data_IF_214047593362
#
_entry.id   IF_214047593362
#
_cell.length_a   1.000
_cell.length_b   1.000
_cell.length_c   1.000
_cell.angle_alpha   90.00
_cell.angle_beta   90.00
_cell.angle_gamma   90.00
#
_symmetry.space_group_name_H-M   'P 1'
#
loop_
_entity.id
_entity.type
_entity.pdbx_description
1 polymer ?
#
# COMPACT_ATOMS: atom_id res chain seq x y z
N UNK A 1 -4.18 -9.47 -24.68
CA UNK A 1 -5.01 -8.59 -24.27
C UNK A 1 -5.67 -8.15 -24.44
N UNK A 2 -6.92 -7.20 -24.34
CA UNK A 2 -7.45 -6.24 -23.92
C UNK A 2 -7.64 -5.24 -22.84
N UNK A 3 -7.34 -3.99 -22.80
CA UNK A 3 -6.92 -3.11 -21.87
C UNK A 3 -7.72 -2.08 -21.97
N UNK A 4 -8.88 -2.01 -20.87
CA UNK A 4 -10.31 -0.63 -21.19
C UNK A 4 -9.24 -0.07 -19.55
N UNK A 5 -8.95 1.22 -19.08
CA UNK A 5 -9.00 1.46 -17.83
C UNK A 5 -10.46 1.74 -17.13
N UNK A 6 -11.31 2.02 -18.17
CA UNK A 6 -13.00 2.08 -17.70
C UNK A 6 -13.46 0.68 -17.20
N UNK A 7 -13.23 -0.61 -17.79
CA UNK A 7 -13.72 -1.43 -17.12
C UNK A 7 -12.66 -2.47 -16.95
N UNK A 8 -11.48 -2.22 -16.81
CA UNK A 8 -10.54 -3.24 -16.43
C UNK A 8 -10.28 -3.49 -15.14
N UNK A 9 -10.72 -4.36 -14.22
CA UNK A 9 -11.04 -4.13 -12.34
C UNK A 9 -9.23 -4.76 -12.21
N UNK A 10 -8.70 -3.79 -11.23
CA UNK A 10 -7.33 -4.52 -10.81
C UNK A 10 -7.61 -5.80 -9.96
N UNK A 11 -8.62 -6.58 -9.64
CA UNK A 11 -8.42 -8.13 -9.95
C UNK A 11 -8.46 -8.41 -11.35
N UNK A 12 -8.58 -8.27 -12.17
CA UNK A 12 -8.67 -8.92 -13.55
C UNK A 12 -6.98 -8.73 -13.85
N UNK A 13 -6.16 -7.43 -13.53
CA UNK A 13 -4.76 -7.44 -13.31
C UNK A 13 -3.91 -8.18 -12.49
N UNK A 14 -4.91 -8.55 -11.52
CA UNK A 14 -3.73 -9.44 -10.30
C UNK A 14 -4.00 -10.79 -11.00
N UNK A 15 -5.44 -11.03 -11.36
CA UNK A 15 -5.12 -12.39 -11.93
C UNK A 15 -4.47 -12.82 -13.43
N UNK A 16 -3.92 -11.76 -14.37
CA UNK A 16 -3.28 -11.66 -15.76
C UNK A 16 -1.83 -11.79 -14.84
N UNK A 17 -1.42 -10.97 -14.38
CA UNK A 17 0.12 -10.88 -13.22
C UNK A 17 -0.06 -12.23 -12.80
N UNK A 18 -0.95 -12.77 -11.86
CA UNK A 18 -0.26 -14.93 -11.31
C UNK A 18 -0.31 -15.39 -12.76
N UNK A 19 -0.64 -15.33 -13.59
CA UNK A 19 -1.35 -15.98 -14.74
C UNK A 19 0.17 -16.19 -15.44
N UNK A 20 0.31 -14.45 -15.77
CA UNK A 20 2.09 -14.88 -16.70
C UNK A 20 3.06 -14.69 -16.34
N UNK A 21 2.91 -14.68 -14.91
CA UNK A 21 4.41 -14.15 -13.74
C UNK A 21 4.68 -12.93 -13.57
N UNK A 22 4.57 -12.21 -12.25
CA UNK A 22 5.56 -11.20 -11.97
C UNK A 22 6.39 -10.72 -12.53
N UNK A 23 7.51 -11.65 -13.30
CA UNK A 23 8.70 -11.13 -13.57
C UNK A 23 8.64 -10.98 -15.42
N UNK A 24 7.46 -11.53 -15.78
CA UNK A 24 6.82 -11.25 -17.38
C UNK A 24 5.83 -10.73 -18.08
N UNK A 25 5.74 -10.27 -17.02
CA UNK A 25 4.21 -9.10 -17.21
C UNK A 25 4.30 -7.36 -17.78
N UNK A 26 6.23 -7.15 -17.67
CA UNK A 26 6.56 -6.08 -18.29
C UNK A 26 6.95 -6.17 -19.68
N UNK A 27 7.54 -7.75 -20.03
CA UNK A 27 7.86 -8.28 -21.26
C UNK A 27 6.79 -8.21 -21.79
N UNK A 28 5.37 -8.83 -21.46
CA UNK A 28 4.09 -8.89 -22.28
C UNK A 28 3.48 -7.49 -22.49
N UNK A 29 3.79 -6.34 -21.70
CA UNK A 29 3.34 -4.73 -22.14
C UNK A 29 4.20 -4.31 -22.99
N UNK A 30 5.57 -5.01 -23.21
CA UNK A 30 6.82 -4.40 -24.37
C UNK A 30 6.39 -5.50 -25.71
N UNK A 31 5.58 -6.46 -25.65
CA UNK A 31 5.55 -6.80 -26.78
C UNK A 31 4.14 -6.27 -27.32
N UNK A 32 3.23 -5.75 -26.60
CA UNK A 32 1.88 -5.41 -26.59
C UNK A 32 2.13 -3.86 -27.49
N UNK A 33 3.47 -3.41 -26.89
CA UNK A 33 4.18 -1.99 -28.01
C UNK A 33 4.43 -2.28 -28.99
N UNK A 34 5.78 -3.67 -29.12
CA UNK A 34 5.91 -4.40 -30.26
C UNK A 34 4.97 -4.06 -31.61
N UNK A 35 4.07 -5.11 -31.07
CA UNK A 35 2.75 -5.60 -31.94
C UNK A 35 2.18 -4.23 -32.43
N UNK A 36 1.84 -3.42 -31.73
CA UNK A 36 0.96 -1.59 -31.80
C UNK A 36 2.09 -0.76 -33.07
N UNK A 37 2.94 -1.08 -32.90
CA UNK A 37 4.53 -0.07 -34.00
C UNK A 37 4.34 -1.34 -35.17
N UNK A 38 4.28 -2.27 -35.55
CA UNK A 38 4.29 -3.29 -36.06
C UNK A 38 3.06 -3.54 -37.01
N UNK A 39 2.26 -2.74 -36.27
CA UNK A 39 1.12 -2.64 -36.78
C UNK A 39 0.32 -1.40 -37.99
N UNK A 40 1.52 -0.22 -37.39
CA UNK A 40 1.85 1.12 -38.42
C UNK A 40 1.00 1.91 -37.40
N UNK A 41 0.69 1.69 -35.90
CA UNK A 41 -0.03 2.54 -34.72
C UNK A 41 1.30 3.77 -34.70
N UNK A 42 0.64 5.46 -35.07
CA UNK A 42 1.99 6.05 -35.00
C UNK A 42 2.32 6.83 -33.16
N UNK A 43 1.65 6.20 -32.12
CA UNK A 43 2.61 5.95 -30.62
C UNK A 43 2.98 4.66 -30.29
N UNK A 44 3.90 4.82 -29.94
CA UNK A 44 4.40 3.05 -29.41
C UNK A 44 3.71 3.30 -28.16
N UNK A 45 3.83 4.44 -27.59
CA UNK A 45 2.91 3.92 -25.85
C UNK A 45 2.11 5.39 -25.75
N UNK A 46 0.58 4.55 -26.15
CA UNK A 46 -0.55 4.87 -26.40
C UNK A 46 -0.90 5.22 -24.61
N UNK A 47 -1.74 6.04 -24.25
CA UNK A 47 -2.46 6.11 -22.59
C UNK A 47 -2.49 5.18 -22.11
N UNK A 48 -3.15 4.05 -23.13
CA UNK A 48 -3.89 2.90 -22.51
C UNK A 48 -2.72 2.01 -21.95
N UNK A 49 -1.43 1.70 -22.84
CA UNK A 49 -0.33 1.20 -22.30
C UNK A 49 0.19 1.65 -21.20
N UNK A 50 0.48 2.84 -20.93
CA UNK A 50 0.81 4.03 -19.65
C UNK A 50 0.40 3.99 -18.63
N UNK A 51 -1.58 3.72 -18.71
CA UNK A 51 -1.90 3.48 -17.57
C UNK A 51 -2.41 1.85 -17.13
N UNK A 52 -2.37 0.95 -18.29
CA UNK A 52 -2.23 -0.18 -17.46
C UNK A 52 -0.90 -0.62 -16.86
N UNK A 53 1.07 0.14 -17.65
CA UNK A 53 1.81 0.32 -16.74
C UNK A 53 1.75 0.57 -15.20
N UNK A 54 1.43 1.80 -15.30
CA UNK A 54 1.05 2.10 -13.65
C UNK A 54 0.08 1.38 -12.63
N UNK A 55 -1.16 0.73 -13.50
CA UNK A 55 -1.84 -0.15 -12.64
C UNK A 55 -1.18 -1.16 -12.17
N UNK A 56 -0.19 -1.92 -12.94
CA UNK A 56 0.30 -3.13 -12.88
C UNK A 56 1.51 -3.07 -11.81
N UNK A 57 2.36 -1.94 -12.00
CA UNK A 57 3.21 -1.20 -11.17
C UNK A 57 3.14 -1.28 -9.52
N UNK A 58 1.82 -0.43 -9.48
CA UNK A 58 0.81 -0.54 -8.24
C UNK A 58 0.75 -1.40 -7.54
N UNK A 59 -0.03 -2.51 -8.26
CA UNK A 59 -0.42 -3.66 -8.18
C UNK A 59 0.35 -4.79 -7.50
N UNK A 60 1.62 -4.78 -7.82
CA UNK A 60 3.03 -5.34 -7.70
C UNK A 60 3.46 -5.37 -6.23
N UNK A 61 3.19 -3.61 -6.60
CA UNK A 61 3.77 -3.16 -4.95
C UNK A 61 2.60 -3.24 -3.79
N UNK A 62 1.79 -3.68 -3.89
CA UNK A 62 0.61 -4.41 -3.28
C UNK A 62 0.54 -5.63 -2.50
N UNK A 63 0.63 -6.78 -3.64
CA UNK A 63 1.54 -8.02 -3.55
C UNK A 63 2.39 -8.56 -3.18
N UNK A 64 3.36 -7.16 -3.44
CA UNK A 64 4.88 -7.64 -2.60
C UNK A 64 4.77 -7.26 -0.76
N UNK A 65 3.91 -6.45 -0.79
CA UNK A 65 3.54 -6.01 0.51
C UNK A 65 4.11 -5.03 0.80
N UNK A 66 4.79 -4.13 0.04
CA UNK A 66 5.47 -3.19 0.03
C UNK A 66 4.86 -1.91 0.35
N UNK A 67 3.50 -1.83 0.41
CA UNK A 67 2.69 -1.02 1.63
C UNK A 67 2.47 -0.80 2.55
N UNK A 68 2.98 0.07 3.49
CA UNK A 68 2.63 0.05 5.19
C UNK A 68 1.74 -0.47 5.16
N UNK A 69 1.67 -1.24 6.30
CA UNK A 69 0.79 -2.30 6.88
C UNK A 69 1.26 -2.60 8.45
N UNK A 70 0.20 -3.16 8.93
CA UNK A 70 0.19 -3.84 10.23
C UNK A 70 1.01 -4.89 10.70
N UNK A 71 1.33 -5.53 9.61
CA UNK A 71 2.03 -7.12 9.52
C UNK A 71 3.97 -6.28 9.89
N UNK A 72 4.39 -5.03 9.14
CA UNK A 72 5.58 -4.07 9.21
C UNK A 72 5.94 -4.18 10.88
N UNK A 73 4.64 -4.00 11.74
CA UNK A 73 5.55 -3.92 12.71
C UNK A 73 6.02 -4.82 14.20
N UNK A 74 6.58 -4.85 14.97
CA UNK A 74 7.34 -6.01 15.28
C UNK A 74 6.54 -6.50 16.49
N UNK A 75 5.34 -6.04 16.84
CA UNK A 75 4.46 -6.58 18.10
C UNK A 75 3.04 -6.11 17.31
N UNK A 76 2.34 -7.49 17.66
CA UNK A 76 1.17 -7.92 17.29
C UNK A 76 -0.12 -7.29 18.22
N UNK A 77 -1.65 -7.33 18.04
CA UNK A 77 -2.54 -6.88 18.89
C UNK A 77 -2.87 -7.99 19.80
N UNK A 78 -2.16 -9.50 20.09
CA UNK A 78 -2.08 -10.10 20.80
C UNK A 78 -0.97 -9.78 22.32
N UNK A 79 0.33 -9.54 21.52
CA UNK A 79 0.92 -9.08 22.42
C UNK A 79 0.79 -8.04 23.32
N UNK A 80 -0.17 -6.64 22.10
CA UNK A 80 -0.57 -5.84 23.20
C UNK A 80 -1.50 -5.88 23.95
N UNK A 81 -2.22 -6.54 23.91
CA UNK A 81 -3.40 -6.74 24.65
C UNK A 81 -3.19 -7.65 25.97
N UNK A 82 -1.82 -8.35 26.15
CA UNK A 82 -1.12 -9.46 27.35
C UNK A 82 -0.21 -8.07 28.20
N UNK A 83 0.13 -7.17 27.79
CA UNK A 83 0.72 -5.91 28.06
C UNK A 83 0.23 -5.06 28.52
N UNK A 84 -0.86 -4.61 28.03
CA UNK A 84 -1.82 -3.54 28.53
C UNK A 84 -3.30 -4.10 29.36
N UNK A 85 -3.27 -5.55 29.79
CA UNK A 85 -4.74 -6.32 29.60
C UNK A 85 -5.74 -5.28 29.28
N UNK A 86 -5.82 -5.02 27.99
CA UNK A 86 -6.95 -4.85 26.91
C UNK A 86 -7.65 -5.88 26.59
N UNK A 87 -9.02 -6.12 26.45
CA UNK A 87 -10.12 -6.43 25.61
C UNK A 87 -9.72 -6.32 24.46
N UNK A 88 -9.80 -7.67 23.82
CA UNK A 88 -10.28 -7.02 22.13
C UNK A 88 -11.34 -6.29 21.56
N UNK A 89 -10.73 -5.10 20.50
CA UNK A 89 -11.25 -4.08 20.78
C UNK A 89 -10.83 -3.36 19.68
N UNK A 90 -11.72 -2.10 19.51
CA UNK A 90 -11.66 -0.75 18.76
C UNK A 90 -10.18 0.08 19.39
N UNK A 91 -9.76 -0.24 20.42
CA UNK A 91 -8.36 0.31 21.34
C UNK A 91 -7.29 -0.35 20.81
N UNK A 92 -7.51 -1.50 20.91
CA UNK A 92 -5.82 -2.04 20.57
C UNK A 92 -5.41 -1.70 19.63
N UNK A 93 -6.57 -2.00 17.94
CA UNK A 93 -6.85 -1.48 16.50
C UNK A 93 -6.32 0.02 16.54
N UNK A 94 -6.64 1.09 17.55
CA UNK A 94 -6.53 1.97 17.33
C UNK A 94 -4.74 2.48 17.66
N UNK A 95 -4.45 1.80 18.63
CA UNK A 95 -3.08 1.79 18.88
C UNK A 95 -2.09 1.22 18.07
N UNK A 96 -2.19 0.41 17.24
CA UNK A 96 -1.77 -0.66 16.42
C UNK A 96 -1.81 0.50 15.16
N UNK A 97 -2.86 1.45 14.85
CA UNK A 97 -2.63 1.73 13.85
C UNK A 97 -1.65 3.07 14.20
N UNK A 98 -1.81 3.90 15.49
CA UNK A 98 -1.14 4.93 16.21
C UNK A 98 0.71 4.58 16.00
N UNK A 99 0.75 3.44 16.17
CA UNK A 99 2.56 2.64 16.37
C UNK A 99 2.57 2.96 14.88
N UNK A 100 1.84 1.89 13.84
CA UNK A 100 2.36 2.04 12.40
C UNK A 100 2.84 3.76 11.89
N UNK A 101 2.46 4.39 12.27
CA UNK A 101 2.24 6.10 11.85
C UNK A 101 3.49 6.40 12.17
N UNK A 102 3.62 6.13 13.52
CA UNK A 102 4.90 6.81 14.47
C UNK A 102 6.32 5.57 13.83
N UNK A 103 5.98 4.69 13.19
CA UNK A 103 7.27 3.57 12.60
C UNK A 103 7.24 4.23 11.02
N UNK A 104 6.28 4.81 10.24
CA UNK A 104 6.88 5.27 9.01
C UNK A 104 7.40 6.49 9.36
N UNK A 105 7.02 7.24 9.82
CA UNK A 105 7.72 8.55 10.37
C UNK A 105 9.38 8.28 10.93
N UNK A 106 9.35 7.68 11.43
CA UNK A 106 11.19 6.94 11.93
C UNK A 106 10.89 5.34 11.99
N UNK A 107 11.81 4.76 11.09
CA UNK A 107 11.75 3.24 11.14
C UNK A 107 12.52 2.77 12.47
N UNK A 108 13.95 3.74 12.86
CA UNK A 108 14.63 3.30 13.78
C UNK A 108 13.46 2.84 15.43
N UNK A 109 11.93 3.61 15.29
CA UNK A 109 11.04 3.13 16.15
C UNK A 109 10.69 1.76 16.02
N UNK A 110 11.10 0.93 15.28
CA UNK A 110 9.93 -0.35 15.36
C UNK A 110 10.89 -1.44 15.68
N UNK A 111 11.15 -1.24 16.94
CA UNK A 111 11.61 -1.98 18.11
C UNK A 111 10.91 -2.69 18.77
N UNK A 112 11.01 -3.91 19.42
CA UNK A 112 10.36 -4.12 20.32
C UNK A 112 10.01 -3.54 22.04
N UNK A 113 11.31 -3.40 22.45
CA UNK A 113 11.05 -2.59 23.62
C UNK A 113 10.30 -1.36 23.37
N UNK A 114 10.70 -0.24 22.41
CA UNK A 114 10.30 0.88 22.40
C UNK A 114 8.68 0.59 22.24
N UNK A 115 8.14 -0.26 20.87
CA UNK A 115 7.00 -0.56 20.66
C UNK A 115 6.12 -0.98 22.20
N UNK A 116 6.62 -1.88 23.02
CA UNK A 116 5.90 -2.51 24.42
C UNK A 116 5.35 -1.35 25.22
N UNK A 117 6.84 -0.54 25.28
CA UNK A 117 6.74 0.75 25.88
C UNK A 117 5.43 2.07 25.74
N UNK A 118 5.21 2.06 24.63
CA UNK A 118 4.58 3.12 23.60
C UNK A 118 3.38 2.30 23.37
N UNK A 119 3.11 0.98 23.71
CA UNK A 119 1.22 0.98 23.63
C UNK A 119 0.96 0.82 25.17
N UNK A 120 2.05 0.34 26.27
CA UNK A 120 1.52 0.69 27.66
C UNK A 120 0.75 2.54 27.77
N UNK A 121 2.12 3.50 27.06
CA UNK A 121 1.44 5.04 26.62
C UNK A 121 0.02 5.06 26.56
N UNK A 122 0.02 4.55 25.15
CA UNK A 122 -0.97 4.78 24.97
C UNK A 122 -2.55 4.53 25.18
N UNK A 123 -1.85 3.26 25.75
CA UNK A 123 -3.05 2.46 26.53
C UNK A 123 -4.20 3.37 28.10
N UNK A 124 -3.06 4.06 28.23
CA UNK A 124 -3.60 4.81 29.81
C UNK A 124 -4.50 6.23 29.43
N UNK A 125 -3.99 6.72 27.90
CA UNK A 125 -5.03 7.74 27.28
C UNK A 125 -6.20 7.30 27.62
N UNK A 126 -7.38 8.44 27.30
CA UNK A 126 -9.09 8.27 27.35
C UNK A 126 -9.19 7.85 25.88
N UNK A 127 -10.27 7.29 25.49
CA UNK A 127 -10.90 7.14 24.42
C UNK A 127 -10.91 8.23 23.44
N UNK A 128 -11.35 9.43 23.87
CA UNK A 128 -11.30 10.88 23.07
C UNK A 128 -9.89 10.75 23.00
N UNK A 129 -8.99 10.98 23.32
CA UNK A 129 -7.23 11.77 23.13
C UNK A 129 -6.65 10.22 21.98
N UNK A 130 -7.48 9.27 22.06
CA UNK A 130 -6.67 8.01 21.63
C UNK A 130 -7.45 7.83 20.08
N UNK A 131 -8.87 8.16 20.00
CA UNK A 131 -9.82 8.42 18.67
C UNK A 131 -9.08 9.71 18.00
N UNK A 132 -8.36 10.48 18.25
CA UNK A 132 -7.84 11.60 17.87
C UNK A 132 -6.93 11.62 17.34
N UNK A 133 -6.09 10.64 17.52
CA UNK A 133 -4.51 10.50 17.60
C UNK A 133 -4.98 9.32 16.30
N UNK A 134 -5.86 8.41 16.44
CA UNK A 134 -5.73 7.20 15.17
C UNK A 134 -6.29 8.02 14.29
N UNK A 135 -7.19 9.43 14.32
CA UNK A 135 -7.74 10.00 13.04
C UNK A 135 -6.43 10.93 12.63
N UNK A 136 -5.85 11.21 13.49
CA UNK A 136 -4.18 12.02 12.79
C UNK A 136 -3.81 10.93 11.77
N UNK A 137 -3.40 9.76 12.60
CA UNK A 137 -2.09 8.88 11.74
C UNK A 137 -3.25 8.49 10.66
N UNK A 138 -4.50 8.28 10.88
CA UNK A 138 -4.96 7.56 9.64
C UNK A 138 -5.15 8.64 8.66
N UNK A 139 -5.23 9.76 8.78
CA UNK A 139 -5.09 10.60 7.27
C UNK A 139 -3.67 11.19 6.92
N UNK A 140 -2.79 10.85 8.07
CA UNK A 140 -1.47 11.00 7.80
C UNK A 140 -0.74 9.88 6.30
N UNK A 141 -1.43 8.48 7.00
CA UNK A 141 -1.35 7.31 6.21
C UNK A 141 -1.71 7.57 4.66
N UNK A 142 -2.53 8.35 4.68
CA UNK A 142 -3.83 8.12 3.32
C UNK A 142 -3.23 9.45 2.48
N UNK A 143 -2.18 10.45 3.20
CA UNK A 143 -1.65 11.35 2.44
C UNK A 143 -0.18 10.91 1.88
N UNK A 144 0.23 9.98 2.64
CA UNK A 144 1.38 9.28 2.09
C UNK A 144 1.17 8.70 0.84
N UNK A 145 -0.12 7.48 1.14
CA UNK A 145 -0.25 6.52 -0.21
C UNK A 145 -0.83 7.52 -1.57
N UNK A 146 -1.65 8.41 -1.45
CA UNK A 146 -1.90 9.85 -2.62
C UNK A 146 -0.46 9.87 -2.88
N UNK A 147 0.36 10.29 -2.12
CA UNK A 147 1.99 11.00 -3.23
C UNK A 147 2.17 9.82 -3.76
N UNK A 148 2.66 8.41 -2.89
CA UNK A 148 3.20 7.29 -3.68
C UNK A 148 2.28 7.25 -4.73
N UNK A 149 1.00 7.55 -4.92
CA UNK A 149 0.24 7.34 -6.49
C UNK A 149 0.64 8.27 -7.25
N UNK A 150 0.74 9.23 -7.05
CA UNK A 150 0.81 10.70 -7.51
C UNK A 150 2.06 10.87 -8.15
N UNK A 151 3.25 9.87 -7.34
CA UNK A 151 4.59 10.25 -7.80
C UNK A 151 4.89 8.63 -9.37
N UNK A 152 3.49 7.33 -9.04
CA UNK A 152 3.47 6.51 -9.88
C UNK A 152 3.12 7.25 -11.10
N UNK A 153 2.16 7.89 -11.04
CA UNK A 153 1.17 8.59 -12.53
C UNK A 153 2.45 9.63 -12.83
N UNK A 154 2.95 10.50 -12.48
CA UNK A 154 4.26 10.74 -12.83
C UNK A 154 4.87 9.99 -13.72
N UNK A 155 5.57 9.31 -13.11
CA UNK A 155 6.32 8.07 -13.60
C UNK A 155 6.34 8.03 -14.76
N UNK A 156 4.96 7.41 -14.66
CA UNK A 156 4.55 6.24 -16.12
C UNK A 156 3.49 7.86 -17.26
N UNK A 157 3.74 8.95 -16.82
CA UNK A 157 2.76 9.86 -17.29
C UNK A 157 1.54 9.91 -17.32
N UNK A 158 0.66 9.32 -16.58
CA UNK A 158 -0.31 9.25 -16.37
C UNK A 158 -1.13 10.31 -15.61
N UNK A 159 -2.06 11.04 -16.16
CA UNK A 159 -3.51 12.48 -16.03
C UNK A 159 -4.37 11.94 -15.94
#
# INVERSE_FOLDING_TARGET
FVYDPEITTDSSIRRLILKVGKENIFELAKLREADRIGSGCPKAKPFRLRHFLFRVEKILKEMAGEQPSLKMLKINGNEIMKITNLQPGPKVGAILNILLEEILDDPLKNEKKYLEKRAKELSQLSDKELEEKQRMAKEKYLDLLKEEEEQLKKKHQVV
#
